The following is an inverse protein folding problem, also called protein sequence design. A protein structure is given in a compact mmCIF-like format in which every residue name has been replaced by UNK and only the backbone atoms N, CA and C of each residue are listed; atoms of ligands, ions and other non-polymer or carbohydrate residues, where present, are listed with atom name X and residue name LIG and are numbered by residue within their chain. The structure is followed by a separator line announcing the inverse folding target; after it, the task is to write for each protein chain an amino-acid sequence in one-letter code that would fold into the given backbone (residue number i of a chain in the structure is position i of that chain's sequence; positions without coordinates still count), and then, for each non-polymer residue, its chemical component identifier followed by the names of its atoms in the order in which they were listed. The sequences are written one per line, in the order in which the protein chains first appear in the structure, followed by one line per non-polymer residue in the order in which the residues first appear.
data_IF_773525569522
#
_entry.id   IF_773525569522
#
_cell.length_a   1.000
_cell.length_b   1.000
_cell.length_c   1.000
_cell.angle_alpha   90.00
_cell.angle_beta   90.00
_cell.angle_gamma   90.00
#
_symmetry.space_group_name_H-M   'P 1'
#
loop_
_entity.id
_entity.type
_entity.pdbx_description
1 polymer ?
#
# COMPACT_ATOMS: atom_id res chain seq x y z
N UNK A 1 -50.22 20.96 11.72
CA UNK A 1 -48.99 20.61 12.14
C UNK A 1 -47.57 20.00 11.84
N UNK A 2 -47.37 20.21 10.60
CA UNK A 2 -45.86 19.57 10.37
C UNK A 2 -44.77 20.06 10.89
N UNK A 3 -43.81 19.26 11.63
CA UNK A 3 -42.54 19.18 12.24
C UNK A 3 -41.82 18.32 12.02
N UNK A 4 -41.41 18.39 10.82
CA UNK A 4 -39.73 16.80 10.43
C UNK A 4 -38.87 17.62 10.49
N UNK A 5 -37.79 17.29 11.66
CA UNK A 5 -36.77 17.97 11.82
C UNK A 5 -35.32 17.02 11.33
N UNK A 6 -35.73 16.92 10.25
CA UNK A 6 -34.26 16.04 9.37
C UNK A 6 -32.66 16.53 10.31
N UNK A 7 -32.52 16.16 11.55
CA UNK A 7 -31.36 15.98 11.84
C UNK A 7 -30.15 15.28 11.25
N UNK A 8 -29.28 16.22 10.25
CA UNK A 8 -27.99 15.57 9.29
C UNK A 8 -26.91 15.48 10.67
N UNK A 9 -27.53 14.08 11.10
CA UNK A 9 -25.77 14.16 11.55
C UNK A 9 -24.73 13.97 10.66
N UNK A 10 -23.91 14.75 10.55
CA UNK A 10 -22.98 15.03 9.83
C UNK A 10 -21.75 13.79 10.06
N UNK A 11 -21.45 12.72 8.72
CA UNK A 11 -20.36 12.14 9.19
C UNK A 11 -18.95 13.29 8.85
N UNK A 12 -18.55 13.41 9.65
CA UNK A 12 -17.08 13.56 10.42
C UNK A 12 -16.57 12.55 9.75
N UNK A 13 -15.80 12.96 8.32
CA UNK A 13 -14.91 11.60 7.47
C UNK A 13 -13.80 12.36 8.24
N UNK A 14 -12.94 12.08 8.98
CA UNK A 14 -11.58 12.16 9.75
C UNK A 14 -10.76 11.55 8.12
N UNK A 15 -10.46 12.00 7.26
CA UNK A 15 -10.19 11.21 6.08
C UNK A 15 -8.15 11.25 6.88
N UNK A 16 -8.04 10.59 6.81
CA UNK A 16 -6.66 9.45 7.36
C UNK A 16 -5.62 10.79 6.65
N UNK A 17 -4.67 11.26 7.32
CA UNK A 17 -3.92 11.79 6.45
C UNK A 17 -2.76 10.74 5.55
N UNK A 18 -2.94 10.63 4.81
CA UNK A 18 -2.72 9.44 4.01
C UNK A 18 -1.83 10.26 3.22
N UNK A 19 -0.32 10.50 3.18
CA UNK A 19 0.56 11.14 2.32
C UNK A 19 1.00 9.79 1.00
N UNK A 20 0.04 9.93 0.10
CA UNK A 20 0.71 8.64 -1.01
C UNK A 20 0.99 9.81 -2.44
N UNK A 21 1.87 8.78 -3.10
CA UNK A 21 2.68 10.03 -4.25
C UNK A 21 3.30 9.15 -5.03
N UNK A 22 2.83 9.10 -6.04
CA UNK A 22 3.31 7.90 -7.65
C UNK A 22 3.90 8.75 -8.33
N UNK A 23 5.16 8.01 -8.65
CA UNK A 23 6.46 9.18 -9.56
C UNK A 23 6.44 8.24 -11.00
N UNK A 24 5.76 8.32 -11.70
CA UNK A 24 5.77 7.60 -13.12
C UNK A 24 7.18 8.20 -13.76
N UNK A 25 7.60 6.95 -14.08
CA UNK A 25 9.05 7.41 -15.50
C UNK A 25 9.06 5.89 -16.52
N UNK A 26 9.08 6.50 -17.51
CA UNK A 26 9.39 4.99 -17.98
C UNK A 26 9.97 3.80 -17.70
N UNK A 27 11.37 3.88 -16.96
CA UNK A 27 12.36 3.08 -16.47
C UNK A 27 11.66 3.13 -15.25
N UNK A 28 10.80 3.25 -14.43
CA UNK A 28 10.34 2.72 -12.92
C UNK A 28 9.25 3.55 -12.76
N UNK A 29 8.44 3.05 -11.74
CA UNK A 29 7.59 3.46 -10.75
C UNK A 29 7.56 3.53 -9.59
N UNK A 30 7.64 4.28 -8.88
CA UNK A 30 8.04 4.75 -7.02
C UNK A 30 6.54 5.24 -6.35
N UNK A 31 6.40 4.71 -5.54
CA UNK A 31 5.30 4.88 -4.80
C UNK A 31 5.51 5.17 -2.81
N UNK A 32 5.22 6.48 -2.72
CA UNK A 32 5.40 6.95 -1.38
C UNK A 32 4.32 6.86 -0.76
N UNK A 33 4.91 6.02 0.53
CA UNK A 33 3.07 6.09 1.36
C UNK A 33 3.90 6.55 2.74
N UNK A 34 3.35 7.77 3.38
CA UNK A 34 3.28 7.93 5.18
C UNK A 34 1.74 7.85 5.43
N UNK A 35 1.44 7.28 6.39
CA UNK A 35 0.63 7.35 7.07
C UNK A 35 0.96 7.70 8.67
N UNK A 36 -0.02 8.29 9.25
CA UNK A 36 0.10 9.36 10.52
C UNK A 36 -0.67 8.47 11.46
N UNK A 37 -0.67 8.51 12.66
CA UNK A 37 -2.03 8.20 13.61
C UNK A 37 -1.68 7.17 14.66
N UNK A 38 -2.66 6.98 15.71
CA UNK A 38 -2.51 5.73 16.71
C UNK A 38 -3.03 4.71 16.62
N UNK A 39 -4.04 4.73 15.58
CA UNK A 39 -4.93 3.51 15.61
C UNK A 39 -5.44 2.48 14.27
N UNK A 40 -5.41 1.72 14.03
CA UNK A 40 -5.72 1.00 12.54
C UNK A 40 -5.56 1.71 11.34
N UNK A 41 -3.21 1.39 11.35
CA UNK A 41 -2.96 2.71 10.43
C UNK A 41 -3.07 0.81 9.52
N UNK A 42 -2.96 1.47 8.19
CA UNK A 42 -3.27 0.53 7.04
C UNK A 42 -1.64 -0.15 7.09
N UNK A 43 -0.45 0.66 6.92
CA UNK A 43 0.83 0.35 6.55
C UNK A 43 1.14 -0.80 7.64
N UNK A 44 1.15 -0.22 9.32
CA UNK A 44 1.19 -1.01 10.77
C UNK A 44 0.52 -2.31 9.97
N UNK A 45 -0.37 -2.19 9.69
CA UNK A 45 -0.97 -3.77 9.65
C UNK A 45 -0.69 -4.67 8.24
N UNK A 46 -0.04 -3.53 6.74
CA UNK A 46 1.02 -4.85 6.44
C UNK A 46 2.08 -5.01 6.53
N UNK A 47 2.91 -4.13 7.63
CA UNK A 47 3.94 -4.50 8.68
C UNK A 47 4.11 -5.59 9.01
N UNK A 48 2.83 -5.70 9.98
CA UNK A 48 2.78 -6.74 10.76
C UNK A 48 2.59 -8.23 10.07
N UNK A 49 2.12 -8.27 8.86
CA UNK A 49 2.37 -9.24 8.11
C UNK A 49 3.86 -9.93 8.11
N UNK A 50 4.23 -9.26 8.09
CA UNK A 50 6.31 -9.62 8.13
C UNK A 50 6.85 -9.52 9.94
N UNK A 51 5.62 -9.89 10.43
CA UNK A 51 5.78 -9.80 11.74
C UNK A 51 6.27 -8.23 12.80
N UNK A 52 6.88 -8.60 13.57
CA UNK A 52 6.87 -7.07 14.61
C UNK A 52 7.84 -5.99 15.11
N UNK A 53 8.70 -6.61 13.80
CA UNK A 53 10.14 -5.81 13.27
C UNK A 53 10.42 -4.69 12.94
N UNK A 54 9.09 -3.62 13.01
CA UNK A 54 9.19 -2.07 13.00
C UNK A 54 9.96 -1.63 11.40
N UNK A 55 10.36 -2.71 10.74
CA UNK A 55 10.99 -2.03 9.81
C UNK A 55 11.25 -3.62 8.45
N UNK A 56 10.99 -3.19 7.17
CA UNK A 56 10.94 -4.39 6.57
C UNK A 56 12.16 -3.59 5.15
N UNK A 57 12.60 -4.47 5.07
CA UNK A 57 13.62 -4.03 3.76
C UNK A 57 13.46 -5.14 2.99
N UNK A 58 13.25 -5.31 1.46
CA UNK A 58 12.95 -6.39 0.37
C UNK A 58 13.39 -6.02 -0.54
N UNK A 59 13.69 -7.13 -1.29
CA UNK A 59 13.90 -6.73 -3.10
C UNK A 59 13.69 -8.20 -3.12
N UNK A 60 12.44 -8.57 -4.44
CA UNK A 60 12.59 -9.46 -5.41
C UNK A 60 13.45 -10.27 -5.75
N UNK A 61 13.40 -11.47 -5.87
CA UNK A 61 14.45 -12.60 -6.60
C UNK A 61 14.81 -11.94 -7.87
N UNK A 62 13.13 -11.56 -8.68
CA UNK A 62 13.81 -10.41 -9.96
C UNK A 62 14.89 -9.11 -9.84
N UNK A 63 14.68 -8.40 -9.03
CA UNK A 63 15.50 -7.53 -8.63
C UNK A 63 14.68 -6.14 -9.19
N UNK A 64 13.46 -6.27 -9.34
CA UNK A 64 12.82 -5.28 -10.06
C UNK A 64 11.29 -4.86 -9.32
N UNK A 65 11.34 -5.20 -7.91
CA UNK A 65 10.29 -4.80 -7.06
C UNK A 65 11.38 -4.75 -5.60
N UNK A 66 11.01 -3.52 -5.16
CA UNK A 66 12.28 -3.01 -4.02
C UNK A 66 10.83 -2.51 -3.07
N UNK A 67 10.99 -2.91 -1.45
CA UNK A 67 10.21 -2.46 -0.70
C UNK A 67 10.76 -1.96 0.92
N UNK A 68 10.54 -1.23 0.87
CA UNK A 68 11.25 -0.25 2.06
C UNK A 68 10.16 0.80 3.06
N UNK A 69 10.35 0.05 4.03
CA UNK A 69 9.39 0.35 4.91
C UNK A 69 9.78 0.41 6.60
N UNK A 70 9.63 1.88 7.09
CA UNK A 70 9.83 1.51 8.82
C UNK A 70 8.58 2.28 9.69
N UNK A 71 8.61 1.84 10.85
CA UNK A 71 6.98 2.16 11.80
C UNK A 71 8.32 3.50 12.20
N UNK A 72 7.84 4.57 12.72
CA UNK A 72 8.54 6.17 13.38
C UNK A 72 7.25 5.81 14.56
N UNK A 73 7.91 6.11 15.68
CA UNK A 73 6.90 6.99 16.85
C UNK A 73 5.34 7.48 16.73
N UNK A 74 5.09 7.72 15.88
CA UNK A 74 3.89 8.99 15.09
C UNK A 74 3.16 8.25 14.08
N UNK A 75 3.73 7.30 13.67
CA UNK A 75 3.24 6.07 12.08
C UNK A 75 3.71 5.40 11.13
N UNK A 76 3.97 5.55 10.44
CA UNK A 76 4.67 4.86 9.42
C UNK A 76 4.71 5.50 7.56
N UNK A 77 5.96 4.33 7.30
CA UNK A 77 6.51 4.89 5.70
C UNK A 77 6.34 3.94 5.45
N UNK A 78 6.47 3.88 3.99
CA UNK A 78 7.14 3.23 2.94
C UNK A 78 7.17 3.50 1.49
N UNK A 79 8.23 3.02 1.29
CA UNK A 79 8.56 3.42 -0.68
C UNK A 79 8.78 1.70 -1.17
N UNK A 80 7.48 2.08 -2.16
CA UNK A 80 7.70 0.69 -3.24
C UNK A 80 8.12 1.75 -4.34
N UNK A 81 9.00 0.39 -5.18
CA UNK A 81 9.92 0.39 -6.38
C UNK A 81 9.63 -0.49 -6.91
N UNK A 82 9.25 -0.60 -8.23
CA UNK A 82 8.98 -0.80 -9.08
C UNK A 82 9.57 -0.89 -10.42
N UNK A 83 10.60 -1.45 -11.19
CA UNK A 83 11.06 -1.57 -12.69
C UNK A 83 10.51 -2.21 -13.73
N UNK A 84 10.74 -1.98 -14.72
CA UNK A 84 10.92 -2.79 -16.27
C UNK A 84 10.73 -4.22 -16.07
N UNK A 85 10.11 -5.45 -15.52
CA UNK A 85 9.74 -6.63 -15.49
C UNK A 85 9.40 -7.49 -16.54
N UNK A 86 9.54 -8.88 -17.37
CA UNK A 86 8.95 -9.34 -17.72
C UNK A 86 7.62 -9.94 -17.81
N UNK A 87 7.28 -10.29 -16.54
CA UNK A 87 6.23 -10.72 -16.11
C UNK A 87 5.63 -10.52 -15.02
N UNK A 88 6.52 -10.00 -14.03
CA UNK A 88 5.88 -8.97 -12.65
C UNK A 88 4.97 -7.97 -12.36
N UNK A 89 5.37 -7.24 -13.51
CA UNK A 89 5.00 -5.72 -13.59
C UNK A 89 4.94 -5.09 -14.80
N UNK A 90 3.26 -4.52 -14.60
CA UNK A 90 2.90 -3.92 -16.53
C UNK A 90 2.93 -2.42 -15.85
N UNK A 91 3.25 -1.93 -16.45
CA UNK A 91 3.59 -0.51 -16.49
C UNK A 91 2.66 0.13 -17.51
N UNK A 92 1.24 0.55 -17.43
CA UNK A 92 0.53 1.68 -17.68
C UNK A 92 1.35 3.01 -18.52
N UNK A 93 0.25 3.52 -18.80
CA UNK A 93 0.63 4.55 -19.42
C UNK A 93 0.80 6.04 -18.63
N UNK A 94 0.76 5.55 -16.86
CA UNK A 94 0.82 6.90 -15.30
C UNK A 94 0.87 5.97 -14.44
N UNK A 95 1.22 4.60 -14.62
CA UNK A 95 1.03 3.64 -13.26
C UNK A 95 1.84 2.70 -13.60
N UNK A 96 2.05 1.21 -12.66
CA UNK A 96 2.15 0.66 -12.45
C UNK A 96 0.80 -0.74 -11.80
N UNK A 97 0.98 -1.84 -12.41
CA UNK A 97 0.10 -3.02 -11.56
C UNK A 97 1.31 -4.30 -11.63
N UNK A 98 1.45 -4.62 -10.24
CA UNK A 98 2.32 -5.69 -9.65
C UNK A 98 2.20 -6.76 -9.02
N UNK A 99 3.01 -7.95 -9.11
CA UNK A 99 2.65 -8.63 -8.28
C UNK A 99 3.70 -9.90 -7.97
N UNK A 100 3.60 -10.25 -6.83
CA UNK A 100 4.65 -11.12 -5.76
C UNK A 100 4.04 -12.30 -5.22
N UNK A 101 4.79 -13.16 -5.69
CA UNK A 101 4.50 -14.65 -5.01
C UNK A 101 4.65 -14.34 -3.41
N UNK A 102 3.95 -15.48 -2.62
CA UNK A 102 4.22 -15.57 -1.37
C UNK A 102 5.52 -16.28 -1.03
N UNK A 103 6.27 -16.80 -1.73
CA UNK A 103 7.24 -17.44 -1.87
C UNK A 103 8.63 -16.65 -1.52
N UNK A 104 8.58 -15.69 -2.64
CA UNK A 104 9.53 -14.41 -2.28
C UNK A 104 9.56 -14.11 -1.39
N UNK A 105 8.28 -13.99 -0.54
CA UNK A 105 8.24 -12.78 0.57
C UNK A 105 8.28 -13.83 1.94
N UNK A 106 8.45 -14.89 1.67
CA UNK A 106 7.78 -16.36 3.24
C UNK A 106 9.68 -15.90 3.61
N UNK A 107 10.84 -15.65 3.09
CA UNK A 107 12.09 -15.82 3.30
C UNK A 107 12.27 -14.17 4.05
N UNK A 108 11.03 -13.52 4.27
CA UNK A 108 11.59 -12.36 4.85
C UNK A 108 10.04 -12.29 6.10
N UNK A 109 9.84 -13.57 6.62
CA UNK A 109 8.89 -13.70 7.78
C UNK A 109 7.66 -13.54 7.37
N UNK A 110 7.04 -13.59 6.10
CA UNK A 110 5.84 -13.44 5.85
C UNK A 110 4.49 -14.32 5.53
N UNK A 111 3.89 -13.77 6.54
CA UNK A 111 2.66 -14.64 7.30
C UNK A 111 1.61 -14.75 6.38
N UNK A 112 1.64 -15.95 5.77
CA UNK A 112 0.37 -16.04 4.51
C UNK A 112 -0.94 -16.71 4.67
N UNK A 113 -1.21 -16.77 6.42
CA UNK A 113 -2.33 -16.78 6.91
C UNK A 113 -2.88 -15.79 7.15
N UNK A 114 -2.30 -14.86 8.01
CA UNK A 114 -2.70 -13.49 8.15
C UNK A 114 -2.76 -12.57 6.97
N UNK A 115 -2.02 -12.71 6.24
CA UNK A 115 -2.37 -12.35 4.71
C UNK A 115 -3.56 -12.33 3.86
N UNK A 116 -4.32 -13.52 4.35
CA UNK A 116 -5.41 -14.30 3.68
C UNK A 116 -6.15 -12.66 3.85
N UNK A 117 -6.98 -12.63 2.54
CA UNK A 117 -7.90 -11.28 2.34
C UNK A 117 -7.62 -10.09 2.51
N UNK A 118 -6.20 -9.83 2.76
CA UNK A 118 -5.89 -8.20 3.08
C UNK A 118 -6.36 -7.38 2.07
N UNK A 119 -6.17 -5.88 2.28
CA UNK A 119 -6.99 -5.31 0.90
C UNK A 119 -6.79 -3.98 1.55
N UNK A 120 -6.45 -3.29 1.33
CA UNK A 120 -6.07 -1.54 1.84
C UNK A 120 -5.35 -1.04 0.07
N UNK A 121 -6.10 0.31 0.34
CA UNK A 121 -6.10 1.42 -0.49
C UNK A 121 -5.70 2.34 -0.01
N UNK A 122 -5.06 3.67 -0.46
CA UNK A 122 -4.29 4.95 -0.65
C UNK A 122 -4.79 5.38 -1.60
N UNK A 123 -5.20 6.93 -1.49
CA UNK A 123 -5.54 8.15 -2.03
C UNK A 123 -5.09 9.69 -2.09
N UNK A 124 -4.46 10.29 -2.41
CA UNK A 124 -4.54 11.35 -2.22
C UNK A 124 -5.15 12.74 -2.30
N UNK A 125 -5.13 13.85 -2.00
CA UNK A 125 -6.18 15.02 -3.17
C UNK A 125 -5.76 15.20 -4.59
N UNK A 126 -4.37 14.98 -4.63
CA UNK A 126 -4.44 14.94 -6.44
C UNK A 126 -5.16 13.77 -7.48
N UNK A 127 -5.05 12.86 -6.24
CA UNK A 127 -5.71 11.72 -6.93
C UNK A 127 -4.86 10.75 -7.20
N UNK A 128 -3.75 10.77 -7.17
CA UNK A 128 -2.94 9.04 -6.92
C UNK A 128 -3.58 8.53 -5.88
N UNK A 129 -3.60 7.23 -6.45
CA UNK A 129 -3.84 5.93 -5.84
C UNK A 129 -2.44 5.22 -5.88
N UNK A 130 -3.28 4.50 -4.64
CA UNK A 130 -2.24 3.13 -4.30
C UNK A 130 -3.05 1.88 -3.74
N UNK A 131 -3.15 0.79 -3.98
CA UNK A 131 -3.68 -0.54 -3.50
C UNK A 131 -2.73 -1.64 -3.28
N UNK A 132 -2.44 -2.19 -2.11
CA UNK A 132 -2.38 -3.69 -1.90
C UNK A 132 -3.26 -4.45 -1.44
N UNK A 133 -3.18 -5.75 -2.60
CA UNK A 133 -4.09 -6.48 -1.72
C UNK A 133 -3.79 -7.76 -2.00
N UNK A 134 -4.07 -9.09 -1.41
CA UNK A 134 -3.91 -10.48 -1.46
C UNK A 134 -5.03 -10.91 -2.81
N UNK A 135 -4.48 -12.01 -3.06
CA UNK A 135 -5.04 -12.84 -3.99
C UNK A 135 -4.59 -14.10 -4.74
N UNK A 136 -4.83 -15.28 -4.06
CA UNK A 136 -4.83 -16.71 -4.06
C UNK A 136 -3.19 -16.42 -3.32
N UNK A 137 -2.18 -17.12 -4.10
CA UNK A 137 -0.96 -17.26 -3.59
C UNK A 137 0.27 -15.83 -3.88
N UNK A 138 -0.15 -14.56 -4.18
CA UNK A 138 0.68 -13.54 -4.17
C UNK A 138 -0.03 -12.07 -3.55
N UNK A 139 0.39 -11.44 -3.59
CA UNK A 139 0.81 -9.83 -2.98
C UNK A 139 0.69 -9.15 -4.24
N UNK A 140 -0.42 -8.26 -4.24
CA UNK A 140 -0.79 -7.84 -5.59
C UNK A 140 -0.35 -6.45 -5.44
N UNK A 141 0.00 -5.46 -6.26
CA UNK A 141 0.24 -3.92 -6.21
C UNK A 141 -0.78 -3.50 -7.50
N UNK A 142 -0.98 -2.25 -7.19
CA UNK A 142 -1.59 -1.08 -8.62
C UNK A 142 -1.07 0.12 -7.66
N UNK A 143 -0.45 0.69 -8.23
CA UNK A 143 -0.49 2.21 -7.94
C UNK A 143 -0.82 3.16 -9.91
N UNK A 144 -1.17 4.40 -9.75
CA UNK A 144 -1.86 5.32 -10.75
C UNK A 144 -1.35 6.56 -10.06
N UNK A 145 -0.81 7.57 -11.23
CA UNK A 145 -1.17 8.99 -11.09
C UNK A 145 -1.98 9.47 -12.15
N UNK A 146 -2.52 10.22 -10.93
CA UNK A 146 -3.72 11.43 -11.90
C UNK A 146 -3.28 12.58 -12.44
#
# INVERSE_FOLDING_TARGET
MLLSALVLVGAQAFAAWDSVAVFHRPEKNIVLINERGTTNLRLQNWLALFGEAGCLEFLSNAGDVKISCANVNEGSGCTFRFLPGTETNRFGARGVDSKIAYTDLQGFGFDTARAEGFDVSFLNSNGDRFRIWTDGAFVNFSGSKK
#
